data_IF_936034106904
#
_entry.id   IF_936034106904
#
_cell.length_a   1.000
_cell.length_b   1.000
_cell.length_c   1.000
_cell.angle_alpha   90.00
_cell.angle_beta   90.00
_cell.angle_gamma   90.00
#
_symmetry.space_group_name_H-M   'P 1'
#
loop_
_entity.id
_entity.type
_entity.pdbx_description
1 polymer ?
#
# COMPACT_ATOMS: atom_id res chain seq x y z
N UNK A 1 6.34 -37.90 -14.97
CA UNK A 1 7.06 -37.54 -15.53
C UNK A 1 8.25 -39.00 -14.88
N UNK A 2 9.12 -39.36 -15.78
CA UNK A 2 9.70 -40.59 -14.88
C UNK A 2 10.82 -40.18 -14.44
N UNK A 3 11.14 -40.80 -13.41
CA UNK A 3 12.40 -40.74 -12.23
C UNK A 3 12.90 -42.00 -12.07
N UNK A 4 13.88 -42.52 -11.81
CA UNK A 4 14.51 -43.49 -12.16
C UNK A 4 13.86 -45.02 -12.18
N UNK A 5 13.54 -44.90 -13.40
CA UNK A 5 12.54 -45.74 -14.19
C UNK A 5 10.86 -45.84 -13.33
N UNK A 6 10.32 -44.97 -12.44
CA UNK A 6 9.42 -45.06 -11.93
C UNK A 6 8.18 -43.98 -12.92
N UNK A 7 7.26 -44.26 -12.92
CA UNK A 7 6.50 -43.48 -13.87
C UNK A 7 5.61 -42.64 -12.63
N UNK A 8 5.48 -41.14 -12.78
CA UNK A 8 4.55 -40.51 -11.49
C UNK A 8 3.82 -39.48 -12.13
N UNK A 9 2.71 -40.06 -11.72
CA UNK A 9 1.20 -39.08 -12.13
C UNK A 9 1.25 -38.04 -11.20
N UNK A 10 1.52 -36.74 -12.66
CA UNK A 10 1.64 -35.12 -11.24
C UNK A 10 0.19 -34.37 -11.96
N UNK A 11 -0.17 -33.47 -11.07
CA UNK A 11 -1.39 -32.34 -11.94
C UNK A 11 -0.55 -31.06 -12.22
N UNK A 12 -0.63 -30.22 -13.26
CA UNK A 12 0.28 -29.14 -13.61
C UNK A 12 -1.08 -28.41 -13.97
N UNK A 13 -0.50 -27.32 -13.50
CA UNK A 13 -1.24 -26.18 -14.65
C UNK A 13 0.09 -25.70 -16.12
N UNK A 14 -0.31 -25.58 -17.11
CA UNK A 14 -0.05 -25.23 -18.21
C UNK A 14 0.20 -24.04 -18.49
N UNK A 15 1.75 -22.95 -18.67
CA UNK A 15 1.52 -21.85 -19.50
C UNK A 15 2.31 -21.82 -20.72
N UNK A 16 1.84 -20.96 -21.70
CA UNK A 16 3.11 -20.53 -22.22
C UNK A 16 3.82 -19.57 -22.45
N UNK A 17 5.34 -19.31 -22.58
CA UNK A 17 6.55 -18.35 -22.45
C UNK A 17 7.10 -18.21 -23.71
N UNK A 18 7.18 -17.31 -24.06
CA UNK A 18 8.14 -16.19 -25.32
C UNK A 18 9.36 -16.09 -24.71
N UNK A 19 10.11 -16.84 -25.40
CA UNK A 19 11.59 -15.95 -25.18
C UNK A 19 11.84 -14.45 -25.57
N UNK A 20 13.27 -14.39 -26.02
CA UNK A 20 13.52 -12.96 -26.19
C UNK A 20 13.32 -12.92 -27.69
N UNK A 21 13.94 -13.95 -28.20
CA UNK A 21 13.13 -13.97 -29.58
C UNK A 21 12.21 -14.75 -30.58
N UNK A 22 10.92 -14.59 -29.82
CA UNK A 22 9.37 -15.01 -30.08
C UNK A 22 9.14 -15.89 -30.18
N UNK A 23 10.10 -17.07 -29.58
CA UNK A 23 9.32 -18.48 -29.40
C UNK A 23 9.06 -19.17 -28.40
N UNK A 24 7.84 -19.40 -28.39
CA UNK A 24 7.04 -20.27 -27.78
C UNK A 24 7.40 -21.70 -27.03
N UNK A 25 7.49 -21.60 -25.93
CA UNK A 25 7.43 -22.54 -25.07
C UNK A 25 6.49 -22.88 -24.02
N UNK A 26 6.04 -24.03 -24.16
CA UNK A 26 5.13 -25.26 -22.64
C UNK A 26 5.57 -25.11 -21.71
N UNK A 27 5.47 -24.74 -20.48
CA UNK A 27 6.15 -24.84 -19.45
C UNK A 27 5.23 -25.00 -18.09
N UNK A 28 5.25 -26.44 -17.46
CA UNK A 28 4.61 -26.61 -16.39
C UNK A 28 4.66 -26.21 -14.73
N UNK A 29 3.37 -25.74 -14.27
CA UNK A 29 3.09 -25.34 -13.07
C UNK A 29 2.94 -26.66 -12.22
N UNK A 30 3.55 -27.12 -11.67
CA UNK A 30 2.95 -28.51 -10.64
C UNK A 30 2.26 -27.94 -9.60
N UNK A 31 1.21 -28.53 -9.17
CA UNK A 31 0.32 -28.17 -8.03
C UNK A 31 0.95 -28.87 -6.62
N UNK A 32 1.69 -27.91 -5.93
CA UNK A 32 2.09 -28.27 -4.47
C UNK A 32 0.96 -28.53 -3.06
N UNK A 33 1.21 -29.49 -2.61
CA UNK A 33 0.57 -28.86 -0.85
C UNK A 33 0.87 -27.72 -0.18
N UNK A 34 2.16 -28.18 -0.04
CA UNK A 34 2.70 -26.16 0.98
C UNK A 34 3.13 -25.59 0.14
N UNK A 35 3.34 -23.91 0.23
CA UNK A 35 4.26 -22.83 -0.11
C UNK A 35 5.25 -23.04 0.75
N UNK A 36 6.35 -22.88 -0.29
CA UNK A 36 7.67 -22.93 0.34
C UNK A 36 7.66 -21.53 0.48
N UNK A 37 7.84 -20.45 1.68
CA UNK A 37 7.93 -18.92 1.91
C UNK A 37 8.92 -18.51 2.47
N UNK A 38 10.11 -19.26 1.93
CA UNK A 38 11.82 -18.71 2.90
C UNK A 38 11.89 -17.44 1.79
N UNK A 39 11.87 -17.75 0.99
CA UNK A 39 12.44 -16.93 -0.37
C UNK A 39 11.95 -16.96 -1.23
N UNK A 40 12.10 -16.33 -2.48
CA UNK A 40 12.05 -16.31 -4.26
C UNK A 40 12.44 -15.36 -4.75
N UNK A 41 13.24 -16.07 -5.61
CA UNK A 41 14.68 -15.51 -6.72
C UNK A 41 15.51 -14.33 -5.81
N UNK A 42 16.15 -15.16 -4.65
CA UNK A 42 16.99 -14.59 -3.82
C UNK A 42 16.42 -13.35 -2.58
N UNK A 43 15.14 -12.49 -3.38
CA UNK A 43 14.42 -12.40 -1.73
C UNK A 43 13.83 -12.74 -1.16
N UNK A 44 14.70 -12.96 0.38
CA UNK A 44 14.11 -13.53 1.72
C UNK A 44 13.10 -12.75 2.05
N UNK A 45 12.04 -13.91 1.93
CA UNK A 45 10.86 -12.86 2.75
C UNK A 45 10.97 -12.47 4.12
N UNK A 46 10.43 -11.65 4.51
CA UNK A 46 9.84 -11.14 6.15
C UNK A 46 9.01 -11.66 6.44
N UNK A 47 8.61 -11.65 7.59
CA UNK A 47 7.85 -12.55 8.48
C UNK A 47 6.26 -11.67 8.27
N UNK A 48 5.89 -10.52 7.80
CA UNK A 48 4.72 -9.79 7.43
C UNK A 48 4.96 -10.45 5.86
N UNK A 49 5.83 -10.30 5.04
CA UNK A 49 5.39 -10.83 3.79
C UNK A 49 4.67 -12.50 3.92
N UNK A 50 5.24 -13.42 4.55
CA UNK A 50 5.12 -14.87 4.74
C UNK A 50 3.59 -14.44 5.43
N UNK A 51 3.86 -13.73 6.58
CA UNK A 51 2.06 -13.47 6.78
C UNK A 51 0.68 -12.73 5.65
N UNK A 52 1.53 -11.62 4.79
CA UNK A 52 0.26 -11.28 3.86
C UNK A 52 0.26 -12.59 2.96
N UNK A 53 1.24 -13.43 2.43
CA UNK A 53 1.54 -14.28 1.57
C UNK A 53 0.25 -15.51 1.91
N UNK A 54 0.61 -16.12 3.34
CA UNK A 54 -0.93 -16.89 3.44
C UNK A 54 -2.10 -16.07 3.85
N UNK A 55 -2.15 -14.80 4.13
CA UNK A 55 -3.85 -14.37 4.77
C UNK A 55 -4.20 -14.12 3.48
N UNK A 56 -3.78 -13.24 2.45
CA UNK A 56 -3.92 -12.62 1.08
C UNK A 56 -3.73 -13.36 -0.13
N UNK A 57 -3.03 -13.90 -0.30
CA UNK A 57 -2.19 -14.63 -1.35
C UNK A 57 -0.88 -13.73 -1.93
N UNK A 58 -1.06 -12.63 -1.71
CA UNK A 58 -0.16 -11.32 -2.34
C UNK A 58 0.88 -11.33 -1.12
N UNK A 59 1.91 -10.51 -1.03
CA UNK A 59 3.37 -10.28 -0.67
C UNK A 59 2.63 -8.92 0.36
N UNK A 60 2.13 -7.85 -0.30
CA UNK A 60 1.34 -6.56 0.49
C UNK A 60 2.60 -5.58 0.02
N UNK A 61 3.30 -5.72 -0.47
CA UNK A 61 4.28 -4.32 -1.02
C UNK A 61 4.92 -4.81 -2.49
N UNK A 62 5.73 -4.11 -3.24
CA UNK A 62 6.19 -4.45 -4.47
C UNK A 62 7.72 -4.84 -3.61
N UNK A 63 8.86 -5.24 -3.90
CA UNK A 63 9.89 -6.01 -3.90
C UNK A 63 10.85 -5.90 -4.82
N UNK A 64 12.28 -5.50 -5.02
CA UNK A 64 13.14 -5.34 -6.10
C UNK A 64 13.51 -7.06 -6.21
N UNK A 65 13.68 -7.81 -7.29
CA UNK A 65 13.65 -9.09 -7.49
C UNK A 65 14.98 -8.61 -8.76
N UNK A 66 15.59 -10.02 -8.56
CA UNK A 66 16.95 -9.95 -9.16
C UNK A 66 16.84 -11.09 -10.30
N UNK A 67 16.59 -10.85 -11.73
CA UNK A 67 16.41 -11.59 -12.67
C UNK A 67 18.38 -12.33 -13.10
N UNK A 68 18.11 -13.95 -12.98
CA UNK A 68 19.55 -14.43 -12.35
C UNK A 68 20.23 -14.87 -13.90
N UNK A 69 19.54 -14.60 -14.63
CA UNK A 69 19.95 -14.60 -16.25
C UNK A 69 20.80 -13.31 -16.52
N UNK A 70 20.23 -12.11 -16.14
CA UNK A 70 20.54 -10.84 -16.93
C UNK A 70 21.47 -10.15 -15.71
N UNK A 71 20.87 -10.24 -14.34
CA UNK A 71 21.14 -9.63 -13.45
C UNK A 71 20.70 -8.15 -13.19
N UNK A 72 19.20 -8.27 -13.74
CA UNK A 72 18.58 -6.90 -13.48
C UNK A 72 17.62 -6.51 -12.65
N UNK A 73 17.64 -5.80 -11.90
CA UNK A 73 17.23 -5.61 -10.41
C UNK A 73 15.70 -4.99 -11.41
N UNK A 74 14.44 -6.04 -11.14
CA UNK A 74 12.75 -5.46 -11.39
C UNK A 74 11.97 -4.97 -10.10
N UNK A 75 11.50 -3.78 -9.67
CA UNK A 75 10.26 -3.57 -8.93
C UNK A 75 8.68 -4.78 -9.59
N UNK A 76 8.34 -5.80 -8.80
CA UNK A 76 7.99 -6.55 -8.72
C UNK A 76 6.92 -7.26 -7.93
N UNK A 77 5.54 -7.30 -7.96
CA UNK A 77 4.36 -7.65 -7.70
C UNK A 77 5.10 -9.36 -7.55
N UNK A 78 4.42 -9.01 -6.19
CA UNK A 78 4.99 -11.40 -5.74
C UNK A 78 3.16 -11.83 -5.12
N UNK A 79 3.13 -12.95 -5.75
CA UNK A 79 1.34 -13.48 -5.23
C UNK A 79 2.11 -15.04 -5.32
N UNK A 80 1.22 -15.78 -4.72
CA UNK A 80 0.72 -17.05 -5.05
C UNK A 80 -0.45 -17.40 -5.68
N UNK A 81 0.24 -18.37 -6.94
CA UNK A 81 -1.37 -18.73 -8.04
C UNK A 81 -1.55 -19.68 -6.67
N UNK A 82 -3.29 -19.44 -6.49
CA UNK A 82 -4.12 -20.67 -5.97
C UNK A 82 -4.58 -21.80 -6.47
N UNK A 83 -4.28 -21.75 -7.56
CA UNK A 83 -3.98 -23.37 -7.90
C UNK A 83 -2.78 -24.21 -8.20
N UNK A 84 -1.85 -23.42 -7.58
CA UNK A 84 -0.57 -24.23 -7.81
C UNK A 84 -0.04 -24.32 -6.32
N UNK A 85 -0.34 -23.33 -5.94
CA UNK A 85 0.87 -22.70 -4.61
C UNK A 85 2.24 -22.11 -5.00
N UNK A 86 2.25 -22.24 -6.13
CA UNK A 86 3.18 -21.26 -6.83
C UNK A 86 3.72 -19.47 -6.66
N UNK A 87 4.49 -19.73 -5.73
CA UNK A 87 5.15 -17.98 -5.69
C UNK A 87 5.28 -17.68 -7.44
N UNK A 88 4.50 -16.32 -8.03
CA UNK A 88 4.94 -15.74 -9.05
C UNK A 88 4.93 -14.36 -8.65
N UNK A 89 5.61 -13.74 -10.15
CA UNK A 89 6.11 -12.61 -9.99
C UNK A 89 5.58 -11.81 -11.35
N UNK A 90 4.97 -10.45 -11.54
CA UNK A 90 5.20 -9.79 -12.37
C UNK A 90 6.03 -8.11 -12.32
N UNK A 91 6.48 -7.88 -13.09
CA UNK A 91 7.19 -6.51 -12.61
C UNK A 91 5.96 -5.68 -12.89
N UNK A 92 6.50 -4.28 -12.07
CA UNK A 92 4.87 -3.32 -11.84
C UNK A 92 4.93 -2.60 -12.88
N UNK A 93 5.67 -2.53 -13.49
CA UNK A 93 5.34 -1.27 -15.25
C UNK A 93 4.37 -2.29 -16.21
N UNK A 94 4.72 -3.59 -15.42
CA UNK A 94 3.35 -4.31 -16.37
C UNK A 94 2.01 -4.61 -16.23
N UNK A 95 2.08 -4.02 -14.80
CA UNK A 95 0.48 -3.89 -14.20
C UNK A 95 -0.41 -3.10 -14.42
N UNK A 96 -1.76 -2.95 -14.84
CA UNK A 96 -2.25 -1.50 -15.51
C UNK A 96 -3.42 -1.47 -14.16
N UNK A 97 -3.04 -0.73 -12.95
CA UNK A 97 -4.23 -0.33 -12.55
C UNK A 97 -5.75 0.39 -12.59
N UNK A 98 -6.81 0.06 -13.04
CA UNK A 98 -7.62 0.49 -13.13
C UNK A 98 -8.49 1.68 -12.19
N UNK A 99 -8.65 2.96 -13.04
CA UNK A 99 -9.60 4.23 -12.29
C UNK A 99 -11.02 3.76 -11.98
N UNK A 100 -11.70 2.60 -12.52
CA UNK A 100 -12.83 2.39 -12.15
C UNK A 100 -12.78 1.06 -12.14
N UNK A 101 -13.50 0.19 -11.25
CA UNK A 101 -14.55 -1.19 -10.61
C UNK A 101 -15.60 -1.44 -10.97
N UNK A 102 -16.15 -1.57 -11.94
CA UNK A 102 -17.69 -1.89 -11.95
C UNK A 102 -18.20 -0.92 -12.00
N UNK A 103 -19.29 -0.16 -11.19
CA UNK A 103 -19.28 1.56 -11.22
C UNK A 103 -18.45 2.73 -10.23
N UNK A 104 -17.89 1.70 -9.47
CA UNK A 104 -17.47 2.63 -8.38
C UNK A 104 -15.92 2.83 -8.71
N UNK A 105 -15.34 4.21 -8.68
CA UNK A 105 -14.02 5.14 -8.69
C UNK A 105 -13.26 4.33 -7.97
N UNK A 106 -11.90 4.42 -7.91
CA UNK A 106 -10.58 4.02 -7.47
C UNK A 106 -10.01 5.23 -7.38
N UNK A 107 -10.03 5.96 -6.23
CA UNK A 107 -9.23 7.59 -5.96
C UNK A 107 -8.05 7.40 -6.60
N UNK A 108 -7.22 8.34 -6.46
CA UNK A 108 -5.89 8.53 -7.02
C UNK A 108 -5.20 7.83 -5.76
N UNK A 109 -5.34 8.36 -4.37
CA UNK A 109 -4.82 7.76 -3.61
C UNK A 109 -5.14 6.19 -3.13
N UNK A 110 -6.28 5.31 -3.40
CA UNK A 110 -6.19 4.31 -3.76
C UNK A 110 -5.60 3.43 -4.94
N UNK A 111 -5.33 4.49 -6.23
CA UNK A 111 -4.58 3.80 -7.13
C UNK A 111 -2.78 4.07 -6.16
N UNK A 112 -2.41 5.04 -5.56
CA UNK A 112 -1.00 4.60 -5.53
C UNK A 112 -1.25 3.98 -4.59
N UNK A 113 -2.13 3.39 -3.45
CA UNK A 113 -2.01 2.41 -2.88
C UNK A 113 -1.63 1.17 -3.24
N UNK A 114 -2.44 0.74 -4.18
CA UNK A 114 -2.31 -0.50 -5.08
C UNK A 114 -1.01 -0.42 -5.63
N UNK A 115 -0.69 0.51 -6.87
CA UNK A 115 0.77 0.54 -7.10
C UNK A 115 1.83 0.18 -5.69
N UNK A 116 1.80 0.44 -4.87
CA UNK A 116 2.93 0.03 -3.86
C UNK A 116 2.48 -1.32 -3.25
N UNK A 117 1.47 -1.96 -3.71
CA UNK A 117 1.46 -3.61 -3.07
C UNK A 117 0.33 -3.45 -2.39
N UNK A 118 0.12 -2.13 -1.81
CA UNK A 118 -0.73 -2.44 -0.43
C UNK A 118 -2.30 -2.32 -0.79
N UNK A 119 -2.48 -3.34 0.06
CA UNK A 119 -4.75 -3.72 0.07
C UNK A 119 -5.34 -2.32 0.47
N UNK A 120 -5.72 -2.10 -0.48
CA UNK A 120 -7.27 -1.02 -0.05
C UNK A 120 -8.38 -2.09 0.41
N UNK A 121 -8.42 -1.78 2.12
CA UNK A 121 -9.50 -2.48 2.76
C UNK A 121 -11.04 -1.70 3.05
N UNK A 122 -11.67 -2.69 2.86
CA UNK A 122 -12.93 -2.29 3.17
C UNK A 122 -13.77 -1.51 1.97
N UNK A 123 -13.62 -1.63 0.72
CA UNK A 123 -13.93 -0.84 -0.53
C UNK A 123 -15.06 -0.98 -0.44
N UNK A 124 -15.93 -0.04 -0.65
CA UNK A 124 -17.18 -0.58 -1.14
C UNK A 124 -17.50 -0.70 -2.84
N UNK A 125 -17.81 -2.01 -3.49
CA UNK A 125 -17.55 -2.05 -5.07
C UNK A 125 -19.31 -2.10 -5.27
N UNK A 126 -19.41 -1.53 -6.26
CA UNK A 126 -20.99 -1.59 -6.99
C UNK A 126 -20.79 -2.13 -8.31
N UNK A 127 -21.17 -3.75 -8.65
CA UNK A 127 -21.06 -3.77 -10.01
C UNK A 127 -21.82 -3.46 -10.75
N UNK A 128 -21.72 -3.72 -12.27
CA UNK A 128 -22.62 -3.25 -13.30
C UNK A 128 -23.68 -3.62 -13.11
N UNK A 129 -24.20 -4.50 -12.15
CA UNK A 129 -25.79 -4.86 -12.42
C UNK A 129 -26.37 -4.17 -10.73
N UNK A 130 -25.43 -3.45 -10.05
CA UNK A 130 -26.12 -2.26 -9.24
C UNK A 130 -25.77 -3.27 -7.94
N UNK A 131 -25.49 -4.73 -8.12
CA UNK A 131 -24.80 -5.23 -6.53
C UNK A 131 -23.43 -4.54 -6.08
N UNK A 132 -24.25 -4.23 -4.58
CA UNK A 132 -22.76 -4.16 -3.54
C UNK A 132 -22.64 -4.59 -2.77
N UNK A 133 -20.94 -4.62 -2.41
CA UNK A 133 -20.53 -5.56 -1.50
C UNK A 133 -19.23 -4.38 -0.72
N UNK A 134 -18.39 -4.87 0.08
CA UNK A 134 -17.43 -3.93 0.74
C UNK A 134 -16.66 -5.68 0.62
N UNK A 135 -15.19 -4.89 0.03
CA UNK A 135 -13.93 -6.23 0.53
C UNK A 135 -12.74 -5.38 0.04
N UNK A 136 -11.64 -6.28 0.15
CA UNK A 136 -10.45 -6.17 -0.37
C UNK A 136 -9.82 -5.96 -1.55
N UNK A 137 -9.41 -4.45 -1.92
CA UNK A 137 -8.94 -4.43 -3.02
C UNK A 137 -7.50 -4.50 -3.10
N UNK A 138 -6.91 -5.41 -3.80
CA UNK A 138 -4.75 -5.56 -3.77
C UNK A 138 -4.80 -6.11 -5.10
N UNK A 139 -3.03 -6.11 -5.36
CA UNK A 139 -2.84 -6.33 -6.85
C UNK A 139 -2.29 -7.59 -6.78
N UNK A 140 -2.89 -8.41 -7.45
CA UNK A 140 -2.45 -10.33 -7.84
C UNK A 140 -1.68 -9.80 -9.50
N UNK A 141 -1.36 -11.08 -9.03
CA UNK A 141 -0.14 -11.51 -10.38
C UNK A 141 -0.80 -11.97 -11.25
N UNK A 142 -1.61 -13.33 -11.31
CA UNK A 142 -3.02 -13.42 -11.95
C UNK A 142 -3.14 -13.14 -12.94
N UNK A 143 -3.83 -11.96 -11.90
CA UNK A 143 -4.79 -11.36 -12.82
C UNK A 143 -3.89 -9.77 -13.29
N UNK A 144 -2.68 -10.00 -13.34
CA UNK A 144 -1.77 -9.01 -13.76
C UNK A 144 -2.41 -7.13 -13.33
N UNK A 145 -3.37 -7.25 -12.48
CA UNK A 145 -4.24 -6.36 -11.83
C UNK A 145 -4.84 -6.53 -10.44
N UNK A 146 -5.95 -5.65 -9.89
CA UNK A 146 -6.82 -5.49 -9.29
C UNK A 146 -7.68 -6.38 -8.85
N UNK A 147 -7.40 -7.24 -8.13
CA UNK A 147 -8.13 -8.20 -7.22
C UNK A 147 -9.13 -8.16 -6.23
N UNK A 148 -10.21 -9.06 -6.07
CA UNK A 148 -11.46 -8.62 -5.15
C UNK A 148 -10.32 -9.78 -4.18
N UNK A 149 -9.84 -9.49 -2.75
CA UNK A 149 -8.88 -10.33 -1.89
C UNK A 149 -9.87 -11.38 -1.35
N UNK A 150 -9.61 -12.73 -1.85
CA UNK A 150 -11.00 -13.73 -1.30
C UNK A 150 -11.24 -13.48 0.07
N UNK A 151 -12.41 -14.15 0.25
CA UNK A 151 -12.66 -13.97 1.82
C UNK A 151 -13.22 -12.56 2.32
N UNK A 152 -12.78 -11.77 1.66
CA UNK A 152 -13.05 -10.56 2.38
C UNK A 152 -13.95 -9.91 2.27
N UNK A 153 -14.92 -10.43 0.81
CA UNK A 153 -16.68 -9.71 0.20
C UNK A 153 -17.04 -9.99 1.58
N UNK A 154 -18.33 -8.71 1.61
CA UNK A 154 -18.80 -8.75 2.90
C UNK A 154 -20.30 -8.05 1.78
N UNK A 155 -21.54 -8.35 2.46
CA UNK A 155 -22.59 -7.44 2.25
C UNK A 155 -22.63 -6.18 3.07
N UNK A 156 -23.28 -4.65 2.49
CA UNK A 156 -23.11 -3.39 3.64
C UNK A 156 -23.70 -4.02 5.01
N UNK A 157 -24.78 -4.65 4.44
CA UNK A 157 -26.06 -4.40 5.78
C UNK A 157 -25.71 -5.52 6.62
N UNK A 158 -24.10 -6.53 6.62
CA UNK A 158 -23.34 -7.39 7.55
C UNK A 158 -22.44 -6.45 8.09
N UNK A 159 -22.10 -5.93 6.99
CA UNK A 159 -20.54 -5.02 7.89
C UNK A 159 -21.50 -4.34 8.83
N UNK A 160 -21.93 -3.34 8.90
CA UNK A 160 -22.86 -2.50 10.26
C UNK A 160 -23.33 -3.47 11.35
N UNK A 161 -23.69 -4.70 11.42
CA UNK A 161 -24.49 -5.31 12.30
C UNK A 161 -22.76 -6.13 13.16
N UNK A 162 -21.48 -6.18 12.07
CA UNK A 162 -20.71 -6.60 13.07
C UNK A 162 -19.93 -5.20 13.53
N UNK A 163 -20.15 -4.14 12.97
CA UNK A 163 -19.58 -3.16 13.23
C UNK A 163 -20.28 -2.28 14.97
N UNK A 164 -21.30 -2.69 14.88
CA UNK A 164 -21.86 -2.40 16.36
C UNK A 164 -21.67 -3.54 16.99
N UNK A 165 -21.01 -4.94 17.09
CA UNK A 165 -20.37 -5.63 18.47
C UNK A 165 -19.05 -5.83 18.31
N UNK A 166 -18.47 -5.64 17.43
CA UNK A 166 -16.81 -4.97 17.61
C UNK A 166 -16.83 -3.76 18.29
N UNK A 167 -17.87 -2.89 18.92
CA UNK A 167 -17.70 -1.83 19.43
C UNK A 167 -18.66 -1.73 20.46
N UNK A 168 -18.57 -2.37 21.46
CA UNK A 168 -19.21 -2.39 22.46
C UNK A 168 -19.52 -1.43 23.38
N UNK A 169 -19.51 -0.07 23.30
CA UNK A 169 -19.45 0.99 23.63
C UNK A 169 -20.13 2.05 23.80
N UNK A 170 -21.35 1.85 24.10
CA UNK A 170 -22.85 2.49 23.73
C UNK A 170 -23.40 2.01 25.48
N UNK A 171 -22.60 2.23 26.24
CA UNK A 171 -23.37 2.70 27.77
C UNK A 171 -22.15 3.44 28.82
N UNK A 172 -22.61 4.53 29.31
CA UNK A 172 -21.97 5.31 30.55
C UNK A 172 -21.13 6.95 30.07
N UNK A 173 -22.13 7.71 29.75
CA UNK A 173 -21.88 9.11 30.46
C UNK A 173 -22.95 9.99 29.62
N UNK A 174 -24.61 10.66 30.43
CA UNK A 174 -24.28 11.25 32.19
C UNK A 174 -26.21 11.08 31.63
N UNK A 175 -26.35 10.75 32.79
CA UNK A 175 -27.89 10.74 33.29
C UNK A 175 -28.72 12.38 33.33
N UNK A 176 -30.25 11.92 33.28
CA UNK A 176 -31.14 12.78 33.75
C UNK A 176 -31.29 14.15 32.28
N UNK A 177 -32.34 14.42 31.62
CA UNK A 177 -34.11 13.54 32.22
C UNK A 177 -34.97 14.03 31.01
N UNK A 178 -36.29 13.80 31.24
CA UNK A 178 -36.92 13.37 30.29
C UNK A 178 -37.29 14.39 29.47
N UNK A 179 -37.83 14.09 27.93
CA UNK A 179 -39.25 14.85 27.61
C UNK A 179 -39.67 13.88 25.73
N UNK A 180 -40.86 13.30 26.01
CA UNK A 180 -41.41 12.78 25.32
C UNK A 180 -41.07 13.19 23.18
N UNK A 181 -41.52 11.99 22.81
CA UNK A 181 -41.30 11.73 21.42
C UNK A 181 -41.39 12.98 19.98
N UNK A 182 -40.94 13.28 19.39
CA UNK A 182 -41.31 13.11 17.91
C UNK A 182 -39.98 13.23 16.82
N UNK A 183 -40.20 12.59 15.55
CA UNK A 183 -39.31 12.58 14.49
C UNK A 183 -38.05 11.75 14.56
N UNK A 184 -38.49 10.91 13.64
CA UNK A 184 -37.25 9.29 13.19
C UNK A 184 -36.44 10.25 12.32
N UNK A 185 -36.39 11.20 12.26
CA UNK A 185 -35.44 11.92 10.95
C UNK A 185 -34.05 12.55 11.59
N UNK A 186 -32.93 12.19 10.87
CA UNK A 186 -31.81 12.34 11.47
C UNK A 186 -31.52 11.55 12.72
N UNK A 187 -30.48 10.62 12.54
CA UNK A 187 -29.85 10.06 13.90
C UNK A 187 -28.78 11.30 13.95
N UNK A 188 -29.30 11.75 15.52
CA UNK A 188 -28.01 12.77 15.74
C UNK A 188 -26.71 12.44 15.95
N UNK A 189 -25.89 12.70 15.07
CA UNK A 189 -24.40 12.86 14.84
C UNK A 189 -24.12 13.59 16.75
N UNK A 190 -23.48 12.18 17.52
CA UNK A 190 -23.16 12.08 18.69
C UNK A 190 -21.72 12.49 19.10
N UNK A 191 -20.66 12.71 17.44
CA UNK A 191 -19.36 13.21 17.89
C UNK A 191 -18.90 14.39 17.26
N UNK A 192 -19.86 15.47 16.73
CA UNK A 192 -19.76 16.90 16.33
C UNK A 192 -20.47 17.58 16.94
N UNK A 193 -20.56 19.04 17.65
CA UNK A 193 -20.95 19.82 17.31
C UNK A 193 -21.69 20.66 16.39
N UNK A 194 -22.80 21.07 17.11
CA UNK A 194 -23.75 21.88 15.90
C UNK A 194 -23.18 22.87 15.07
N UNK A 195 -21.78 23.70 15.43
CA UNK A 195 -20.79 24.51 14.55
C UNK A 195 -20.46 23.22 13.44
N UNK A 196 -20.17 22.13 13.83
CA UNK A 196 -19.47 20.95 12.96
C UNK A 196 -18.15 20.65 13.22
N UNK A 197 -17.49 21.17 14.28
CA UNK A 197 -15.99 20.90 15.22
C UNK A 197 -16.50 19.14 15.54
N UNK A 198 -15.51 18.71 15.40
CA UNK A 198 -15.23 17.12 16.37
C UNK A 198 -15.26 17.25 17.75
N UNK A 199 -16.19 16.81 18.51
CA UNK A 199 -16.31 16.72 19.68
C UNK A 199 -15.07 15.67 20.49
N UNK A 200 -14.28 16.11 21.19
CA UNK A 200 -13.18 15.37 22.19
C UNK A 200 -13.64 13.62 22.47
N UNK A 201 -12.88 12.79 22.52
CA UNK A 201 -12.65 11.61 23.54
C UNK A 201 -12.40 11.69 24.30
N UNK A 202 -12.47 11.01 25.59
CA UNK A 202 -11.41 10.87 26.52
C UNK A 202 -10.98 9.28 26.39
N UNK A 203 -11.40 8.02 25.73
CA UNK A 203 -10.75 6.91 25.92
C UNK A 203 -11.50 6.15 25.13
N UNK A 204 -10.78 5.23 24.15
CA UNK A 204 -11.08 4.51 23.37
C UNK A 204 -10.61 2.70 23.75
N UNK A 205 -11.46 2.07 23.82
CA UNK A 205 -11.38 0.44 24.07
C UNK A 205 -10.49 0.27 25.04
N UNK A 206 -11.02 0.75 26.47
CA UNK A 206 -10.49 0.82 27.34
C UNK A 206 -9.23 1.62 27.91
N UNK A 207 -8.62 2.37 26.59
CA UNK A 207 -7.51 3.21 26.75
C UNK A 207 -7.25 4.23 26.83
N UNK A 208 -7.49 5.21 27.47
CA UNK A 208 -7.18 6.16 28.15
C UNK A 208 -6.60 7.59 27.04
N UNK A 209 -6.75 8.53 26.57
CA UNK A 209 -6.45 9.44 25.85
C UNK A 209 -5.59 10.92 26.51
N UNK A 210 -4.24 10.70 26.47
CA UNK A 210 -3.75 11.98 26.55
C UNK A 210 -4.47 13.33 26.67
N UNK A 211 -3.47 14.54 27.02
CA UNK A 211 -4.11 15.74 26.74
C UNK A 211 -4.19 16.13 25.11
N UNK A 212 -2.74 15.91 24.92
CA UNK A 212 -2.27 15.47 23.16
C UNK A 212 -2.93 14.76 22.27
N UNK A 213 -3.29 13.57 22.71
CA UNK A 213 -3.89 12.74 21.69
C UNK A 213 -5.66 13.29 21.46
N UNK A 214 -6.41 14.03 22.99
CA UNK A 214 -7.72 14.84 22.36
C UNK A 214 -7.25 15.82 21.76
N UNK A 215 -6.41 16.53 21.84
CA UNK A 215 -6.15 17.75 21.31
C UNK A 215 -6.39 17.37 19.53
N UNK A 216 -5.41 15.99 19.23
CA UNK A 216 -4.99 16.03 17.78
C UNK A 216 -5.75 15.60 17.07
N UNK A 217 -7.15 14.74 17.88
CA UNK A 217 -8.32 13.98 17.61
C UNK A 217 -8.94 14.86 16.65
N UNK A 218 -9.63 15.87 18.60
CA UNK A 218 -10.26 17.02 18.02
C UNK A 218 -9.73 17.58 16.40
N UNK A 219 -8.72 18.08 16.43
CA UNK A 219 -8.05 18.75 15.01
C UNK A 219 -8.06 17.76 14.04
N UNK A 220 -8.68 16.55 13.82
CA UNK A 220 -9.18 15.81 12.60
C UNK A 220 -7.54 14.97 12.96
N UNK A 221 -6.63 15.00 13.30
CA UNK A 221 -5.67 13.73 13.19
C UNK A 221 -6.16 12.52 13.98
N UNK A 222 -4.65 11.68 13.30
CA UNK A 222 -4.88 10.10 13.72
C UNK A 222 -4.17 10.38 15.27
N UNK A 223 -5.00 9.55 16.36
CA UNK A 223 -4.28 8.99 17.31
C UNK A 223 -3.79 7.53 17.71
N UNK A 224 -2.47 7.74 17.52
CA UNK A 224 -1.59 6.29 17.97
C UNK A 224 -2.26 5.84 19.41
N UNK A 225 -2.71 4.70 19.25
CA UNK A 225 -2.84 3.92 20.66
C UNK A 225 -1.99 2.71 20.47
N UNK A 226 -1.18 2.21 22.26
CA UNK A 226 -0.61 1.12 21.89
C UNK A 226 -0.87 0.37 22.81
N UNK A 227 -0.97 -0.98 22.78
CA UNK A 227 -1.15 -2.07 24.05
C UNK A 227 -2.77 -2.03 23.79
N UNK A 228 -3.78 -2.08 22.81
CA UNK A 228 -4.83 -2.17 23.04
C UNK A 228 -5.11 -3.59 23.19
N UNK A 229 -5.83 -4.25 24.12
CA UNK A 229 -6.35 -5.80 24.46
C UNK A 229 -7.94 -5.77 23.68
N UNK A 230 -7.66 -6.56 22.45
CA UNK A 230 -8.77 -7.44 22.31
C UNK A 230 -9.13 -8.67 22.90
N UNK A 231 -10.64 -8.56 21.98
CA UNK A 231 -11.39 -9.52 23.37
C UNK A 231 -11.03 -10.88 23.28
N UNK A 232 -9.82 -11.45 22.93
CA UNK A 232 -9.02 -12.71 22.74
C UNK A 232 -8.17 -12.50 23.96
N UNK A 233 -7.29 -11.38 24.20
CA UNK A 233 -6.14 -10.48 24.91
C UNK A 233 -5.00 -10.65 24.35
N UNK A 234 -4.90 -10.78 22.60
CA UNK A 234 -3.93 -10.05 22.23
C UNK A 234 -4.16 -8.07 22.22
N UNK A 235 -2.72 -7.68 22.50
CA UNK A 235 -1.72 -6.16 22.92
C UNK A 235 -1.80 -5.86 21.08
N UNK A 236 -2.83 -5.27 20.76
CA UNK A 236 -2.27 -4.60 19.23
C UNK A 236 -2.22 -2.81 19.63
N UNK A 237 -1.18 -2.42 18.61
CA UNK A 237 -1.10 -1.05 18.34
C UNK A 237 -2.33 -0.35 17.26
N UNK A 238 -2.96 0.56 17.66
CA UNK A 238 -4.04 1.00 16.47
C UNK A 238 -4.00 2.49 16.38
N UNK A 239 -5.19 3.23 15.08
CA UNK A 239 -5.29 4.24 15.24
C UNK A 239 -6.36 4.59 15.05
N UNK A 240 -6.99 5.81 16.18
CA UNK A 240 -8.20 6.52 15.84
C UNK A 240 -8.28 7.47 15.40
N UNK A 241 -9.36 7.70 14.06
CA UNK A 241 -9.32 9.38 13.86
C UNK A 241 -10.68 9.57 13.31
N UNK A 242 -11.03 10.76 13.20
CA UNK A 242 -12.50 11.13 12.93
C UNK A 242 -12.84 11.07 11.52
N UNK A 243 -13.66 9.70 10.63
CA UNK A 243 -13.88 9.94 9.54
C UNK A 243 -15.22 11.05 9.00
N UNK A 244 -15.05 12.22 8.54
CA UNK A 244 -16.14 13.17 8.09
C UNK A 244 -17.18 12.69 7.30
N UNK A 245 -16.96 11.51 5.89
CA UNK A 245 -17.81 10.54 5.69
C UNK A 245 -19.01 9.96 6.50
N UNK A 246 -18.77 9.27 7.50
CA UNK A 246 -18.88 8.35 8.44
C UNK A 246 -19.68 9.43 9.82
N UNK A 247 -19.39 10.41 9.32
CA UNK A 247 -19.66 11.77 10.61
C UNK A 247 -19.08 11.04 12.33
N UNK A 248 -18.14 10.20 12.20
CA UNK A 248 -17.64 9.62 13.62
C UNK A 248 -16.27 8.87 13.95
N UNK A 249 -15.87 9.01 14.92
CA UNK A 249 -14.34 8.06 15.27
C UNK A 249 -14.39 6.64 14.61
N UNK A 250 -13.24 6.59 13.73
CA UNK A 250 -13.20 5.12 13.06
C UNK A 250 -11.89 4.44 13.45
N UNK A 251 -11.50 3.37 13.72
CA UNK A 251 -10.26 2.47 13.72
C UNK A 251 -9.44 2.46 12.43
N UNK A 252 -8.11 2.29 12.30
CA UNK A 252 -7.34 2.06 11.55
C UNK A 252 -6.14 1.07 11.91
N UNK A 253 -5.73 0.19 11.58
CA UNK A 253 -4.52 -0.51 12.30
C UNK A 253 -3.47 0.04 11.68
N UNK A 254 -3.15 0.90 10.33
CA UNK A 254 -2.00 1.35 10.10
C UNK A 254 -2.52 3.02 10.11
N UNK A 255 -1.19 4.32 10.18
CA UNK A 255 -1.36 5.30 10.70
C UNK A 255 -2.22 6.15 9.47
N UNK A 256 -3.58 6.49 9.42
CA UNK A 256 -4.05 7.13 8.15
C UNK A 256 -3.49 8.53 7.69
N UNK A 257 -2.32 9.01 8.63
CA UNK A 257 -2.24 10.24 8.58
C UNK A 257 -0.45 10.34 7.89
N UNK A 258 -0.13 9.34 7.82
CA UNK A 258 1.37 8.81 7.02
C UNK A 258 0.52 8.31 5.78
N UNK A 259 -0.71 7.64 4.97
CA UNK A 259 -1.21 7.96 4.07
C UNK A 259 -1.67 8.70 3.24
N UNK A 260 -1.53 10.53 4.16
CA UNK A 260 -1.30 11.59 3.82
C UNK A 260 0.08 12.26 3.66
N UNK A 261 0.97 11.60 4.57
CA UNK A 261 2.23 11.95 4.41
C UNK A 261 3.42 10.85 3.28
N UNK A 262 2.46 10.52 2.45
CA UNK A 262 3.17 9.76 1.36
C UNK A 262 3.35 11.32 0.58
N UNK A 263 4.86 11.82 0.69
CA UNK A 263 5.15 12.64 -0.41
C UNK A 263 5.39 11.89 -1.67
N UNK A 264 5.20 12.67 -2.94
CA UNK A 264 4.85 12.00 -4.17
C UNK A 264 5.85 11.00 -4.44
N UNK A 265 5.24 9.76 -4.91
CA UNK A 265 6.02 8.70 -5.38
C UNK A 265 7.95 9.12 -5.17
N UNK A 266 8.61 8.14 -5.16
CA UNK A 266 9.86 8.18 -5.45
C UNK A 266 10.27 8.65 -7.02
N UNK A 267 9.57 8.68 -7.90
CA UNK A 267 9.26 10.07 -8.90
C UNK A 267 10.05 10.98 -8.82
N UNK A 268 9.93 11.98 -7.74
CA UNK A 268 10.07 13.51 -7.02
C UNK A 268 11.16 13.32 -6.61
N UNK A 269 12.37 11.96 -5.93
CA UNK A 269 13.60 12.02 -5.23
C UNK A 269 14.45 11.92 -6.10
N UNK A 270 13.97 11.57 -7.37
CA UNK A 270 15.12 11.62 -8.39
C UNK A 270 14.84 12.53 -9.50
N UNK A 271 14.29 13.42 -9.39
CA UNK A 271 13.85 15.10 -9.53
C UNK A 271 14.31 16.23 -8.75
N UNK A 272 14.36 16.28 -7.79
CA UNK A 272 14.69 16.94 -6.93
C UNK A 272 16.17 16.78 -5.93
N UNK A 273 17.16 15.97 -6.72
CA UNK A 273 17.95 15.23 -6.57
C UNK A 273 19.44 16.16 -7.09
N UNK A 274 19.46 17.03 -8.33
CA UNK A 274 19.40 17.99 -8.99
C UNK A 274 19.83 19.12 -7.98
N UNK A 275 18.58 19.84 -8.16
CA UNK A 275 18.07 21.31 -8.23
C UNK A 275 17.66 22.16 -7.37
N UNK A 276 17.62 21.91 -5.81
CA UNK A 276 17.07 22.74 -4.76
C UNK A 276 17.90 22.47 -3.55
N UNK A 277 18.64 21.40 -3.02
CA UNK A 277 19.54 21.58 -1.61
C UNK A 277 20.93 22.02 -1.82
N UNK A 278 21.87 23.03 -2.55
CA UNK A 278 22.65 23.33 -3.09
C UNK A 278 23.65 22.83 -2.37
N UNK A 279 23.66 21.28 -1.97
CA UNK A 279 25.77 20.39 -1.41
C UNK A 279 25.60 20.01 -3.01
N UNK A 280 26.59 20.89 -3.70
CA UNK A 280 27.17 20.70 -4.54
C UNK A 280 28.87 19.13 -3.91
N UNK A 281 28.55 18.26 -5.02
CA UNK A 281 29.72 17.24 -4.65
C UNK A 281 30.97 18.03 -5.79
N UNK A 282 31.54 18.56 -5.10
CA UNK A 282 32.65 18.89 -5.78
C UNK A 282 33.76 18.60 -6.73
N UNK A 283 33.36 17.21 -7.09
CA UNK A 283 34.15 16.78 -7.69
C UNK A 283 33.35 16.48 -9.28
N UNK A 284 32.17 16.74 -9.22
CA UNK A 284 31.34 17.05 -10.62
C UNK A 284 30.95 18.53 -11.01
N UNK A 285 31.05 19.33 -10.45
CA UNK A 285 30.46 20.88 -10.72
C UNK A 285 30.95 21.31 -11.75
N UNK A 286 31.91 21.18 -12.69
CA UNK A 286 32.26 21.94 -13.64
C UNK A 286 31.83 20.61 -15.21
N UNK A 287 31.09 19.57 -15.29
CA UNK A 287 30.89 18.91 -15.84
C UNK A 287 29.44 19.53 -16.69
N UNK A 288 29.25 19.37 -18.51
CA UNK A 288 28.89 19.82 -19.06
C UNK A 288 27.85 18.51 -19.43
N UNK A 289 28.23 17.39 -19.19
CA UNK A 289 27.50 16.01 -19.51
C UNK A 289 26.92 15.96 -18.46
N UNK A 290 25.31 15.27 -18.21
CA UNK A 290 24.85 14.86 -17.08
C UNK A 290 25.36 13.26 -16.33
N UNK A 291 25.40 13.37 -15.30
CA UNK A 291 25.80 12.21 -14.65
C UNK A 291 25.05 10.89 -14.91
N UNK A 292 25.14 9.70 -14.96
CA UNK A 292 24.61 8.54 -14.81
C UNK A 292 24.29 8.07 -13.66
N UNK A 293 23.16 7.61 -13.32
CA UNK A 293 22.26 7.02 -12.37
C UNK A 293 23.71 6.54 -11.36
N UNK A 294 23.89 6.88 -10.04
CA UNK A 294 25.01 5.74 -9.16
C UNK A 294 26.26 6.58 -9.25
N UNK A 295 26.58 7.97 -10.28
CA UNK A 295 28.10 8.23 -10.53
C UNK A 295 28.06 9.67 -9.31
N UNK A 296 28.96 8.86 -8.78
CA UNK A 296 29.48 10.26 -7.68
C UNK A 296 30.88 10.84 -7.99
N UNK A 297 31.63 10.29 -8.97
CA UNK A 297 33.34 10.98 -9.46
C UNK A 297 33.06 10.78 -11.17
N UNK A 298 34.17 11.30 -11.92
CA UNK A 298 33.97 11.11 -13.28
C UNK A 298 34.42 9.84 -13.30
N UNK A 299 33.44 9.65 -14.72
CA UNK A 299 33.22 8.29 -15.51
C UNK A 299 34.97 8.33 -15.99
N UNK A 300 35.23 8.78 -16.43
CA UNK A 300 36.60 8.51 -17.46
C UNK A 300 37.54 10.11 -17.51
N UNK A 301 38.63 9.93 -17.89
CA UNK A 301 39.60 10.70 -18.15
C UNK A 301 39.10 12.05 -18.67
N UNK A 302 38.69 12.01 -19.66
CA UNK A 302 38.21 13.10 -20.28
C UNK A 302 36.97 13.99 -19.43
N UNK A 303 36.02 13.21 -19.29
CA UNK A 303 35.23 13.88 -17.89
C UNK A 303 35.99 14.48 -16.52
N UNK A 304 37.18 13.82 -16.04
CA UNK A 304 37.99 14.51 -15.87
C UNK A 304 38.43 15.50 -16.07
N UNK A 305 39.18 15.70 -17.04
CA UNK A 305 40.19 16.85 -17.71
C UNK A 305 38.44 18.19 -17.99
N UNK A 306 37.37 17.93 -18.13
CA UNK A 306 36.39 18.93 -17.68
C UNK A 306 36.44 19.45 -16.75
N UNK A 307 36.21 18.72 -15.80
CA UNK A 307 36.13 19.09 -14.40
C UNK A 307 37.34 20.21 -13.65
N UNK A 308 38.43 20.20 -14.55
CA UNK A 308 39.71 21.19 -13.93
C UNK A 308 39.96 22.14 -14.99
N UNK A 309 39.04 22.74 -15.86
CA UNK A 309 39.23 23.19 -16.48
C UNK A 309 38.96 24.87 -15.88
N UNK A 310 39.67 26.16 -15.47
CA UNK A 310 39.19 27.16 -14.94
C UNK A 310 37.97 27.63 -16.09
N UNK A 311 37.18 28.97 -15.73
CA UNK A 311 36.15 29.40 -16.24
C UNK A 311 36.85 30.71 -16.96
N UNK A 312 36.66 31.12 -17.90
CA UNK A 312 37.27 32.74 -18.36
C UNK A 312 35.92 33.36 -17.95
N UNK A 313 36.51 33.98 -16.94
CA UNK A 313 35.81 35.18 -16.70
C UNK A 313 35.36 36.50 -17.87
N UNK A 314 34.28 36.57 -18.25
CA UNK A 314 33.73 37.55 -19.58
C UNK A 314 33.48 38.90 -18.93
N UNK A 315 34.82 39.84 -18.97
CA UNK A 315 34.32 41.19 -18.42
C UNK A 315 33.99 41.92 -19.37
N UNK A 316 32.09 42.79 -19.11
CA UNK A 316 31.58 43.07 -19.86
C UNK A 316 31.33 44.49 -19.52
N UNK A 317 32.22 45.33 -20.24
CA UNK A 317 32.67 46.93 -19.84
C UNK A 317 31.41 47.89 -19.80
N UNK A 318 31.12 48.89 -18.37
CA UNK A 318 30.30 49.80 -18.22
C UNK A 318 31.28 50.52 -19.15
N UNK A 319 30.16 51.53 -19.78
CA UNK A 319 29.79 52.56 -20.64
C UNK A 319 28.94 53.54 -20.28
N UNK A 320 28.15 54.44 -19.79
CA UNK A 320 29.02 55.64 -18.86
C UNK A 320 28.11 56.00 -17.53
#
# INVERSE_FOLDING_TARGET
PNFGGESFELDARLSFKKDGEGNVSLVPHFIRKEQKLDDYKEHKFSDEDRKNLRETGNLGRVVDLVDRETGEITPSFVSIDRKTNEITDVPASKVRIPERIGNTEITRQEQDMLRAGLPVRDKLIERKDGRKFLTTLQVNVEQRGVEFVPGTGRSPRTAQAQETKDNPTQAQSQGTENTANTNKEQRRNTWTNADGSIRPISKWSGVDFTEQQKADYVAGKAVKLENVTDKQGFHATMYIRFNPEKGRPYRYDTNPDNAQKVAPSNESRTQVAVNSEGKTNEATKNLKEPLRKGQTAPKDTAQQQQQEKPQKKSNKGMKM
#
